data_IF_498263092011
#
_entry.id   IF_498263092011
#
_cell.length_a   1.000
_cell.length_b   1.000
_cell.length_c   1.000
_cell.angle_alpha   90.00
_cell.angle_beta   90.00
_cell.angle_gamma   90.00
#
_symmetry.space_group_name_H-M   'P 1'
#
loop_
_entity.id
_entity.type
_entity.pdbx_description
1 polymer ?
#
# COMPACT_ATOMS: atom_id res chain seq x y z
N UNK A 1 -22.04 -16.64 -10.27
CA UNK A 1 -20.90 -16.56 -10.36
C UNK A 1 -20.82 -15.55 -8.70
N UNK A 2 -20.19 -15.65 -7.81
CA UNK A 2 -20.15 -14.58 -6.58
C UNK A 2 -18.63 -13.19 -6.90
N UNK A 3 -19.54 -12.26 -6.74
CA UNK A 3 -18.49 -10.81 -7.40
C UNK A 3 -17.65 -10.50 -6.58
N UNK A 4 -16.82 -10.67 -6.82
CA UNK A 4 -15.19 -10.36 -6.27
C UNK A 4 -14.95 -8.99 -6.48
N UNK A 5 -13.68 -8.62 -5.80
CA UNK A 5 -13.27 -7.29 -5.85
C UNK A 5 -11.85 -7.21 -4.70
N UNK A 6 -11.09 -6.46 -5.59
CA UNK A 6 -10.04 -6.37 -5.11
C UNK A 6 -9.70 -5.18 -3.79
N UNK A 7 -9.85 -4.97 -2.49
CA UNK A 7 -9.88 -3.96 -1.99
C UNK A 7 -8.59 -3.86 -1.59
N UNK A 8 -8.06 -2.71 -0.74
CA UNK A 8 -6.99 -2.09 0.32
C UNK A 8 -7.47 -0.69 1.52
N UNK A 9 -6.46 -1.92 2.42
CA UNK A 9 -6.68 -0.92 3.30
C UNK A 9 -5.67 -0.08 3.35
N UNK A 10 -5.77 1.74 3.46
CA UNK A 10 -4.34 2.69 3.05
C UNK A 10 -4.21 3.37 4.21
N UNK A 11 -2.84 3.73 4.48
CA UNK A 11 -2.71 4.87 4.92
C UNK A 11 -2.31 6.27 3.72
N UNK A 12 -3.27 7.68 3.62
CA UNK A 12 -3.10 8.71 2.75
C UNK A 12 -2.34 9.56 3.61
N UNK A 13 -0.87 9.90 3.26
CA UNK A 13 -0.54 10.92 3.53
C UNK A 13 -1.23 12.32 3.40
N UNK A 14 -0.78 13.14 4.53
CA UNK A 14 -1.05 15.04 4.42
C UNK A 14 -0.71 15.50 3.12
N UNK A 15 -1.80 16.05 2.59
CA UNK A 15 -1.30 17.23 1.64
C UNK A 15 -0.16 17.74 1.33
N UNK A 16 0.49 17.74 1.97
CA UNK A 16 1.73 18.32 1.86
C UNK A 16 2.91 17.52 1.11
N UNK A 17 3.03 15.98 1.95
CA UNK A 17 3.72 15.29 1.37
C UNK A 17 2.82 14.61 0.26
N UNK A 18 2.00 14.43 0.44
CA UNK A 18 1.48 14.04 -0.92
C UNK A 18 1.70 14.51 -2.48
N UNK A 19 1.87 15.66 -2.48
CA UNK A 19 2.26 16.79 -3.33
C UNK A 19 3.89 16.51 -3.44
N UNK A 20 4.73 16.29 -2.80
CA UNK A 20 6.20 16.18 -2.66
C UNK A 20 5.81 14.65 -3.65
N UNK A 21 5.66 13.92 -3.13
CA UNK A 21 5.55 12.58 -3.95
C UNK A 21 5.14 12.51 -4.98
N UNK A 22 4.15 12.93 -5.22
CA UNK A 22 4.07 13.22 -7.11
C UNK A 22 4.72 14.11 -7.64
N UNK A 23 5.91 15.41 -7.11
CA UNK A 23 6.53 15.80 -7.79
C UNK A 23 7.47 14.62 -7.88
N UNK A 24 7.93 14.18 -7.38
CA UNK A 24 9.10 13.30 -7.33
C UNK A 24 9.01 11.77 -8.18
N UNK A 25 7.27 11.50 -8.52
CA UNK A 25 6.92 10.29 -9.27
C UNK A 25 7.12 11.22 -11.00
N UNK A 26 6.61 12.78 -10.98
CA UNK A 26 7.02 13.28 -12.05
C UNK A 26 8.27 13.62 -12.67
N UNK A 27 9.34 13.58 -11.43
CA UNK A 27 10.57 14.01 -11.62
C UNK A 27 10.94 12.76 -12.48
N UNK A 28 10.85 11.24 -12.17
CA UNK A 28 11.12 10.50 -12.60
C UNK A 28 10.37 10.02 -13.77
N UNK A 29 9.51 10.28 -14.19
CA UNK A 29 8.64 10.16 -15.47
C UNK A 29 8.83 11.05 -16.68
N UNK A 30 9.70 11.89 -16.18
CA UNK A 30 10.10 13.22 -17.03
C UNK A 30 11.37 12.35 -17.70
N UNK A 31 12.03 11.91 -17.23
CA UNK A 31 13.22 11.21 -17.94
C UNK A 31 13.25 9.58 -18.13
N UNK A 32 12.32 9.33 -17.96
CA UNK A 32 11.85 7.92 -17.96
C UNK A 32 10.70 7.07 -18.05
N UNK A 33 10.97 5.65 -18.92
CA UNK A 33 9.53 5.57 -18.95
C UNK A 33 8.32 4.76 -17.82
N UNK A 34 7.30 5.21 -17.27
CA UNK A 34 7.22 4.57 -16.40
C UNK A 34 5.43 4.19 -16.52
N UNK A 35 4.75 2.72 -15.93
CA UNK A 35 3.78 2.31 -16.09
C UNK A 35 2.82 3.16 -15.62
N UNK A 36 3.00 3.85 -14.44
CA UNK A 36 2.66 4.85 -14.00
C UNK A 36 3.18 6.03 -13.29
N UNK A 37 2.31 7.47 -13.08
CA UNK A 37 3.10 8.58 -12.53
C UNK A 37 1.67 8.66 -11.40
N UNK A 38 2.53 9.15 -10.18
CA UNK A 38 1.20 9.58 -9.04
C UNK A 38 0.40 10.84 -9.17
N UNK A 39 -0.90 10.85 -8.90
CA UNK A 39 -1.85 12.06 -9.52
C UNK A 39 -2.74 11.98 -8.26
N UNK A 40 -3.41 12.03 -7.97
CA UNK A 40 -4.69 12.88 -7.12
C UNK A 40 -5.42 11.91 -7.73
N UNK A 41 -6.56 11.61 -6.89
CA UNK A 41 -7.87 10.72 -7.73
C UNK A 41 -7.69 9.14 -9.03
N UNK A 42 -6.21 9.37 -9.20
CA UNK A 42 -5.64 8.12 -10.45
C UNK A 42 -5.03 7.07 -9.59
N UNK A 43 -3.52 7.73 -9.52
CA UNK A 43 -2.60 7.04 -8.51
C UNK A 43 -2.40 7.61 -7.48
N UNK A 44 -3.16 7.54 -6.56
CA UNK A 44 -3.18 8.17 -4.99
C UNK A 44 -1.59 7.59 -3.95
N UNK A 45 -0.79 8.22 -3.88
CA UNK A 45 0.09 7.88 -2.94
C UNK A 45 -0.45 7.45 -1.94
N UNK A 46 -0.21 6.18 -1.00
CA UNK A 46 -0.77 5.73 -0.55
C UNK A 46 0.51 4.48 0.43
N UNK A 47 0.22 4.08 1.78
CA UNK A 47 0.96 2.97 2.72
C UNK A 47 -0.16 2.12 2.32
N UNK A 48 0.00 1.07 1.98
CA UNK A 48 -0.78 -0.39 2.46
C UNK A 48 -0.61 -0.97 3.47
N UNK A 49 -1.46 -1.22 3.50
CA UNK A 49 -2.14 -2.14 5.71
C UNK A 49 -2.71 -3.03 4.49
N UNK A 50 -3.30 -3.23 4.23
CA UNK A 50 -4.02 -5.02 3.82
C UNK A 50 -4.26 -4.87 2.20
N UNK A 51 -4.00 -5.24 1.16
CA UNK A 51 -4.14 -5.36 -0.02
C UNK A 51 -5.06 -6.95 -0.31
N UNK A 52 -5.72 -6.96 -0.87
CA UNK A 52 -6.79 -8.80 -0.77
C UNK A 52 -8.03 -8.45 -1.55
N UNK A 53 -8.40 -9.77 -2.00
CA UNK A 53 -9.45 -9.88 -2.62
C UNK A 53 -10.33 -10.28 -1.74
N UNK A 54 -11.54 -9.78 -2.05
CA UNK A 54 -12.63 -10.12 -1.20
C UNK A 54 -14.44 -10.51 -1.81
N UNK A 55 -15.31 -11.21 -1.74
CA UNK A 55 -16.30 -11.29 -1.91
C UNK A 55 -17.11 -9.73 -1.44
N UNK A 56 -17.81 -9.69 -2.78
CA UNK A 56 -18.67 -7.74 -2.81
C UNK A 56 -19.44 -8.53 -1.48
N UNK A 57 -20.26 -9.49 -1.39
CA UNK A 57 -21.13 -9.40 0.33
C UNK A 57 -20.46 -9.38 1.17
N UNK A 58 -19.20 -9.23 1.89
CA UNK A 58 -18.19 -8.66 2.97
C UNK A 58 -18.47 -7.40 2.81
N UNK A 59 -18.56 -6.43 1.84
CA UNK A 59 -17.81 -5.19 1.92
C UNK A 59 -18.24 -4.34 2.99
N UNK A 60 -20.03 -4.81 3.44
CA UNK A 60 -20.03 -3.81 4.36
C UNK A 60 -19.55 -4.15 5.44
N UNK A 61 -19.11 -5.56 6.20
CA UNK A 61 -18.04 -6.27 7.33
C UNK A 61 -17.42 -5.40 7.24
N UNK A 62 -16.16 -5.50 6.13
CA UNK A 62 -15.55 -4.36 6.07
C UNK A 62 -15.04 -3.72 6.40
N UNK A 63 -15.95 -2.20 6.11
CA UNK A 63 -16.06 -0.92 6.35
C UNK A 63 -15.99 -0.80 7.92
N UNK A 64 -17.28 -1.59 8.52
CA UNK A 64 -17.64 -1.87 10.01
C UNK A 64 -15.92 -2.23 10.82
N UNK A 65 -15.30 -3.16 10.30
CA UNK A 65 -14.26 -3.54 11.34
C UNK A 65 -12.87 -2.72 10.78
N UNK A 66 -13.17 -1.99 9.70
CA UNK A 66 -11.37 -0.67 9.27
C UNK A 66 -12.53 0.48 10.53
N UNK A 67 -13.18 0.83 10.41
CA UNK A 67 -14.40 1.71 11.38
C UNK A 67 -13.86 1.38 13.02
N UNK A 68 -14.01 0.12 12.99
CA UNK A 68 -13.76 -0.15 14.53
C UNK A 68 -12.26 -0.12 15.05
N UNK A 69 -11.60 -0.11 14.31
CA UNK A 69 -9.66 -0.42 14.16
C UNK A 69 -9.70 1.21 14.40
N UNK A 70 -10.25 1.86 13.24
CA UNK A 70 -9.54 2.89 13.50
C UNK A 70 -10.20 4.27 14.76
N UNK A 71 -10.96 3.71 14.89
CA UNK A 71 -11.59 4.33 16.62
C UNK A 71 -10.51 3.54 17.71
N UNK A 72 -10.13 2.13 17.90
CA UNK A 72 -9.03 2.09 18.87
C UNK A 72 -7.44 2.63 18.62
N UNK A 73 -7.46 3.92 17.64
CA UNK A 73 -6.12 3.96 17.28
C UNK A 73 -6.47 5.35 17.76
N UNK A 74 -5.09 6.47 17.95
CA UNK A 74 -4.70 7.78 17.93
C UNK A 74 -3.95 8.56 16.79
N UNK A 75 -3.54 9.66 16.62
CA UNK A 75 -2.74 9.69 15.82
C UNK A 75 -1.39 9.67 16.24
N UNK A 76 -0.61 9.11 15.07
CA UNK A 76 0.67 8.55 15.64
C UNK A 76 1.60 9.32 14.29
N UNK A 77 3.24 9.29 14.63
CA UNK A 77 4.46 10.19 13.51
C UNK A 77 4.97 8.50 12.87
N UNK A 78 5.47 8.94 11.66
CA UNK A 78 5.97 7.87 10.99
C UNK A 78 7.16 8.40 10.42
N UNK A 79 8.30 7.73 10.03
CA UNK A 79 9.30 8.27 9.42
C UNK A 79 9.35 7.61 8.04
N UNK A 80 10.03 8.14 7.18
CA UNK A 80 10.62 7.18 6.37
C UNK A 80 11.92 7.90 5.48
N UNK A 81 13.06 6.90 5.02
CA UNK A 81 14.19 6.89 5.11
C UNK A 81 14.65 5.89 3.64
N UNK A 82 15.19 6.60 3.08
CA UNK A 82 16.00 6.12 1.90
C UNK A 82 14.81 5.54 0.23
N UNK A 83 15.39 4.81 -0.84
CA UNK A 83 14.52 4.36 -1.54
C UNK A 83 15.30 2.78 -1.55
N UNK A 84 14.33 1.86 -2.25
CA UNK A 84 14.19 0.68 -2.60
C UNK A 84 14.01 0.53 -3.91
N UNK A 85 14.13 -1.04 -4.11
CA UNK A 85 13.63 -1.19 -5.73
C UNK A 85 13.64 -2.54 -5.57
N UNK A 86 12.01 -2.87 -5.96
CA UNK A 86 12.12 -4.00 -6.69
C UNK A 86 10.89 -4.44 -7.58
N UNK A 87 11.03 -5.67 -8.76
CA UNK A 87 9.66 -5.64 -9.53
C UNK A 87 9.82 -4.33 -10.21
N UNK A 88 10.58 -3.58 -10.80
CA UNK A 88 10.28 -2.16 -11.63
C UNK A 88 9.81 -1.41 -10.75
N UNK A 89 9.41 -1.78 -9.43
CA UNK A 89 8.76 -0.50 -8.79
C UNK A 89 10.14 0.59 -8.07
N UNK A 90 9.82 1.75 -7.85
CA UNK A 90 11.05 1.97 -6.99
C UNK A 90 10.13 3.09 -5.77
N UNK A 91 10.56 2.43 -4.50
CA UNK A 91 9.33 2.43 -3.49
C UNK A 91 10.22 3.63 -2.06
N UNK A 92 9.63 4.24 -1.80
CA UNK A 92 10.16 5.22 -0.42
C UNK A 92 10.02 4.11 0.67
N UNK A 93 10.98 4.14 1.50
CA UNK A 93 10.83 2.69 2.40
C UNK A 93 10.21 4.05 3.65
N UNK A 94 9.45 2.65 4.53
CA UNK A 94 8.97 3.66 5.98
C UNK A 94 9.73 2.68 7.30
N UNK A 95 10.25 3.50 7.94
CA UNK A 95 10.96 2.69 8.80
C UNK A 95 10.88 2.00 9.49
N UNK A 96 11.05 1.06 10.75
CA UNK A 96 10.68 0.19 11.21
C UNK A 96 9.82 0.64 12.48
N UNK A 97 8.34 0.62 12.58
CA UNK A 97 7.18 1.69 13.81
C UNK A 97 6.72 0.74 13.93
N UNK A 98 6.71 0.42 15.87
CA UNK A 98 6.05 -0.67 16.13
C UNK A 98 4.19 -0.50 16.31
N UNK A 99 4.12 0.64 15.75
CA UNK A 99 2.00 0.94 16.05
C UNK A 99 2.27 0.86 14.76
N UNK A 100 2.23 1.21 13.88
CA UNK A 100 2.31 0.57 12.21
C UNK A 100 2.14 -0.64 12.34
N UNK A 101 3.15 -1.37 12.82
CA UNK A 101 2.95 -2.80 12.65
C UNK A 101 1.98 -3.18 13.34
N UNK A 102 1.57 -2.94 14.82
CA UNK A 102 0.78 -3.38 15.05
C UNK A 102 -0.77 -3.04 14.56
N UNK A 103 -1.20 -1.89 13.94
CA UNK A 103 -2.38 -0.94 13.33
C UNK A 103 -2.25 -2.83 11.89
N UNK A 104 -0.81 -2.52 11.49
CA UNK A 104 -1.16 -3.72 9.90
C UNK A 104 -1.80 -4.93 10.58
N UNK A 105 -1.49 -5.33 11.70
CA UNK A 105 -1.63 -6.51 12.09
C UNK A 105 -3.53 -6.58 12.37
N UNK A 106 -3.79 -5.52 13.16
CA UNK A 106 -4.75 -5.46 13.58
C UNK A 106 -5.61 -5.63 12.81
N UNK A 107 -5.37 -5.41 11.50
CA UNK A 107 -6.56 -5.13 10.00
C UNK A 107 -6.25 -6.81 9.31
N UNK A 108 -5.23 -7.18 9.11
CA UNK A 108 -5.37 -8.29 8.83
C UNK A 108 -5.77 -9.44 9.76
N UNK A 109 -5.65 -9.62 10.87
CA UNK A 109 -6.69 -10.48 12.03
C UNK A 109 -8.11 -10.19 11.91
N UNK A 110 -8.55 -8.87 12.03
CA UNK A 110 -9.88 -8.34 11.41
C UNK A 110 -9.98 -9.08 10.37
N UNK A 111 -9.77 -8.80 8.92
CA UNK A 111 -9.86 -8.59 7.68
C UNK A 111 -9.53 -9.89 7.05
N UNK A 112 -8.96 -10.57 7.21
CA UNK A 112 -8.55 -12.04 6.32
C UNK A 112 -9.46 -13.08 6.67
N UNK A 113 -10.09 -13.36 7.65
CA UNK A 113 -10.85 -14.45 7.18
C UNK A 113 -12.46 -13.73 6.67
N UNK A 114 -12.49 -13.00 6.49
CA UNK A 114 -13.74 -12.17 5.29
C UNK A 114 -13.51 -12.57 4.19
N UNK A 115 -11.97 -12.79 3.39
CA UNK A 115 -11.48 -12.94 2.23
C UNK A 115 -12.37 -14.66 1.41
N UNK A 116 -12.50 -15.21 2.52
CA UNK A 116 -12.94 -16.66 1.80
C UNK A 116 -11.89 -17.19 0.96
N UNK A 117 -10.84 -17.39 1.42
CA UNK A 117 -9.65 -17.74 0.42
C UNK A 117 -9.60 -17.38 -0.60
N UNK A 118 -9.96 -16.14 -1.40
CA UNK A 118 -9.57 -15.63 -2.31
C UNK A 118 -8.32 -15.21 -2.40
N UNK A 119 -7.35 -15.09 -3.40
CA UNK A 119 -6.32 -14.75 -3.73
C UNK A 119 -6.48 -13.78 -5.31
N UNK A 120 -5.70 -12.53 -4.90
CA UNK A 120 -5.86 -11.75 -6.07
C UNK A 120 -4.91 -11.81 -7.42
N UNK A 121 -5.51 -11.98 -8.28
CA UNK A 121 -4.55 -12.35 -9.77
C UNK A 121 -3.28 -12.15 -9.54
N UNK A 122 -3.09 -10.96 -9.32
CA UNK A 122 -1.91 -10.17 -9.32
C UNK A 122 -0.56 -10.83 -8.46
N UNK A 123 -1.01 -11.14 -7.27
CA UNK A 123 -0.11 -12.52 -6.45
C UNK A 123 -0.07 -13.72 -7.46
N UNK A 124 -0.82 -14.56 -7.17
CA UNK A 124 -0.98 -15.43 -8.37
C UNK A 124 0.62 -15.72 -9.36
N UNK A 125 0.59 -14.51 -9.84
CA UNK A 125 1.33 -14.26 -11.09
C UNK A 125 2.73 -14.00 -10.88
N UNK A 126 2.94 -13.54 -9.41
CA UNK A 126 4.18 -13.23 -9.12
C UNK A 126 5.41 -14.51 -9.06
N UNK A 127 6.42 -13.96 -9.68
CA UNK A 127 7.57 -15.19 -9.91
C UNK A 127 9.01 -14.81 -8.86
N UNK A 128 9.46 -15.83 -8.44
CA UNK A 128 10.88 -15.50 -7.88
C UNK A 128 10.67 -15.45 -5.95
N UNK A 129 9.24 -16.05 -5.55
CA UNK A 129 9.32 -15.69 -4.16
C UNK A 129 9.62 -16.56 -3.40
N UNK A 130 10.03 -16.31 -1.88
CA UNK A 130 10.76 -16.98 -0.86
C UNK A 130 9.72 -17.87 -0.68
N UNK A 131 9.72 -19.26 0.38
CA UNK A 131 8.92 -19.79 0.86
C UNK A 131 8.32 -19.41 1.64
N UNK A 132 8.64 -18.04 2.68
CA UNK A 132 7.63 -17.29 3.54
C UNK A 132 6.83 -16.52 2.84
N UNK A 133 7.18 -15.74 1.79
CA UNK A 133 6.44 -14.86 0.57
C UNK A 133 5.17 -15.67 -0.22
N UNK A 134 5.48 -16.91 -0.08
CA UNK A 134 4.19 -18.21 -0.88
C UNK A 134 3.06 -18.14 0.39
N UNK A 135 3.82 -18.80 1.53
CA UNK A 135 2.94 -19.28 2.68
C UNK A 135 2.21 -17.77 3.41
N UNK A 136 2.77 -16.07 2.38
CA UNK A 136 1.97 -15.07 3.42
C UNK A 136 0.73 -15.20 2.30
N UNK A 137 1.19 -15.42 0.67
CA UNK A 137 0.05 -15.18 -0.07
C UNK A 137 -1.20 -16.27 0.09
N UNK A 138 -0.74 -17.89 0.40
CA UNK A 138 -1.73 -18.68 0.55
C UNK A 138 -2.41 -18.39 2.16
N UNK A 139 -1.76 -18.09 3.50
CA UNK A 139 -2.27 -18.21 4.72
C UNK A 139 -3.60 -16.61 4.22
N UNK A 140 -2.39 -15.29 3.57
CA UNK A 140 -3.36 -13.82 4.05
C UNK A 140 -3.72 -13.34 2.83
N UNK A 141 -3.12 -14.02 1.36
CA UNK A 141 -3.77 -12.85 -0.08
C UNK A 141 -2.92 -12.29 -0.32
N UNK A 142 -1.96 -12.02 0.64
CA UNK A 142 -0.90 -11.04 -0.13
C UNK A 142 0.56 -11.56 0.04
N UNK A 143 2.16 -10.94 -0.58
CA UNK A 143 3.34 -11.31 0.01
C UNK A 143 3.73 -10.53 1.29
N UNK A 144 3.31 -9.43 1.22
CA UNK A 144 3.74 -8.45 2.62
C UNK A 144 2.71 -8.61 3.38
N UNK A 145 2.59 -9.52 4.35
CA UNK A 145 1.75 -9.62 5.28
C UNK A 145 2.25 -10.17 7.03
N UNK A 146 1.97 -9.42 8.02
CA UNK A 146 2.11 -9.71 9.69
C UNK A 146 3.92 -10.27 9.38
N UNK A 147 4.96 -10.68 9.05
CA UNK A 147 6.27 -11.12 9.55
C UNK A 147 6.87 -11.06 8.46
N UNK A 148 6.29 -10.75 7.05
CA UNK A 148 6.99 -10.47 6.06
C UNK A 148 6.37 -8.73 5.26
N UNK A 149 5.80 -8.38 6.39
CA UNK A 149 5.12 -6.99 6.23
C UNK A 149 6.42 -5.88 5.65
N UNK A 150 6.18 -5.13 4.92
CA UNK A 150 7.54 -4.27 4.18
C UNK A 150 6.40 -3.04 4.06
N UNK A 151 6.01 -1.86 4.90
CA UNK A 151 5.59 -0.91 4.59
C UNK A 151 6.12 0.23 4.00
N UNK A 152 5.75 0.78 2.79
CA UNK A 152 6.51 1.46 1.69
C UNK A 152 5.23 2.24 0.82
N UNK A 153 5.85 3.41 0.15
CA UNK A 153 4.94 4.42 -0.69
C UNK A 153 5.91 4.23 -2.11
N UNK A 154 4.87 3.97 -3.08
CA UNK A 154 5.05 3.79 -4.47
C UNK A 154 5.56 4.55 -4.87
N UNK A 155 6.71 4.74 -5.66
CA UNK A 155 6.72 6.39 -6.41
C UNK A 155 6.50 6.18 -7.59
N UNK A 156 7.01 5.39 -8.36
CA UNK A 156 6.56 4.53 -9.87
C UNK A 156 6.82 3.13 -10.03
N UNK A 157 6.41 2.49 -11.17
CA UNK A 157 7.14 1.90 -11.56
C UNK A 157 8.01 1.56 -12.88
N UNK A 158 8.62 1.56 -13.26
CA UNK A 158 9.44 1.47 -14.60
C UNK A 158 9.13 0.17 -15.65
N UNK A 159 9.61 0.58 -16.81
CA UNK A 159 9.16 -0.06 -17.98
C UNK A 159 10.37 -0.62 -18.24
N UNK A 160 11.63 -0.32 -18.34
CA UNK A 160 12.77 -0.66 -18.17
C UNK A 160 12.96 -0.95 -17.12
N UNK A 161 12.84 -1.80 -16.80
CA UNK A 161 13.94 -2.66 -14.84
C UNK A 161 15.17 -2.03 -15.18
N UNK A 162 15.93 -2.25 -16.15
CA UNK A 162 17.34 -1.94 -16.07
C UNK A 162 17.63 -0.38 -15.81
N UNK A 163 17.10 0.38 -15.74
CA UNK A 163 17.23 2.09 -15.76
C UNK A 163 16.86 2.15 -14.43
N UNK A 164 16.41 1.22 -13.53
CA UNK A 164 15.77 1.44 -12.14
C UNK A 164 16.68 2.06 -10.91
N UNK A 165 18.32 1.72 -11.32
CA UNK A 165 18.97 2.43 -10.43
C UNK A 165 19.74 3.77 -10.88
N UNK A 166 19.24 4.03 -11.55
CA UNK A 166 19.50 5.63 -12.88
C UNK A 166 18.06 6.18 -12.26
N UNK A 167 17.02 5.67 -12.14
CA UNK A 167 15.90 6.52 -11.78
C UNK A 167 15.68 6.57 -10.29
N UNK A 168 15.98 6.30 -9.62
CA UNK A 168 16.24 6.18 -8.15
C UNK A 168 17.38 6.80 -7.50
N UNK A 169 18.80 7.16 -8.60
CA UNK A 169 19.84 8.24 -7.82
C UNK A 169 19.39 9.84 -8.23
N UNK A 170 17.80 9.77 -9.01
CA UNK A 170 17.56 11.40 -9.51
C UNK A 170 17.01 11.78 -7.87
N UNK A 171 16.31 10.70 -7.32
CA UNK A 171 15.14 11.14 -5.77
C UNK A 171 15.85 11.72 -5.09
N UNK A 172 15.85 12.67 -4.20
CA UNK A 172 16.16 13.04 -2.92
C UNK A 172 16.18 12.62 -2.01
N UNK A 173 17.61 12.10 -1.31
CA UNK A 173 17.73 11.88 -0.05
C UNK A 173 17.80 12.45 1.29
N UNK A 174 16.26 12.23 1.16
CA UNK A 174 15.93 12.97 2.79
C UNK A 174 15.04 11.93 3.12
N UNK A 175 15.29 12.40 4.82
CA UNK A 175 14.35 12.03 5.72
C UNK A 175 13.25 12.41 5.65
N UNK A 176 11.82 12.02 5.88
CA UNK A 176 10.35 12.88 6.14
C UNK A 176 9.84 12.00 7.11
N UNK A 177 9.17 12.85 8.04
CA UNK A 177 8.45 12.45 8.91
C UNK A 177 6.85 13.12 8.75
N UNK A 178 6.07 12.32 8.97
CA UNK A 178 4.77 12.93 8.95
C UNK A 178 3.21 11.95 9.94
N UNK A 179 2.09 12.67 10.16
CA UNK A 179 1.36 11.96 11.10
C UNK A 179 0.19 11.14 10.41
N UNK A 180 0.58 9.86 10.85
CA UNK A 180 -0.88 8.93 10.45
C UNK A 180 -2.13 9.69 11.11
N UNK A 181 -2.90 9.71 10.75
CA UNK A 181 -4.39 10.32 11.21
C UNK A 181 -5.73 9.51 10.68
N UNK A 182 -5.22 8.49 10.10
CA UNK A 182 -6.56 7.85 9.90
C UNK A 182 -6.28 6.46 9.01
N UNK A 183 -7.31 6.06 8.74
CA UNK A 183 -7.37 5.05 7.16
C UNK A 183 -8.08 5.40 6.26
N UNK A 184 -8.28 5.01 5.18
CA UNK A 184 -9.06 4.39 4.11
C UNK A 184 -8.85 3.64 3.26
N UNK A 185 -10.39 3.22 2.93
CA UNK A 185 -10.95 2.15 2.08
C UNK A 185 -10.86 2.28 0.57
N UNK A 186 -10.26 1.50 0.03
CA UNK A 186 -10.03 1.92 -1.66
C UNK A 186 -10.26 0.46 -2.41
N UNK A 187 -10.31 0.90 -3.86
CA UNK A 187 -10.44 -0.05 -4.90
C UNK A 187 -8.75 -0.49 -5.42
N UNK A 188 -8.36 -1.29 -5.33
CA UNK A 188 -6.70 -1.74 -6.34
C UNK A 188 -7.17 -1.68 -7.84
N UNK A 189 -6.25 -1.32 -8.47
CA UNK A 189 -5.70 -0.98 -9.75
C UNK A 189 -4.73 -1.80 -10.21
N UNK A 190 -4.43 -1.87 -11.72
CA UNK A 190 -3.26 -2.38 -12.03
C UNK A 190 -1.85 -1.51 -11.49
N UNK A 191 -0.74 -1.96 -11.09
CA UNK A 191 0.50 -1.81 -10.73
C UNK A 191 -0.17 -1.56 -8.58
N UNK A 192 -0.98 -1.97 -8.09
CA UNK A 192 -1.46 -1.79 -6.68
C UNK A 192 -1.50 -0.53 -6.37
N UNK A 193 -2.36 -0.19 -7.29
CA UNK A 193 -2.65 1.77 -6.91
C UNK A 193 -4.18 1.73 -6.54
N UNK A 194 -4.66 2.57 -5.91
CA UNK A 194 -5.70 2.83 -4.85
C UNK A 194 -6.16 4.27 -6.57
N UNK A 195 -7.03 4.21 -7.15
CA UNK A 195 -7.76 5.17 -7.81
C UNK A 195 -9.13 6.27 -7.42
N UNK A 196 -9.66 5.31 -6.67
CA UNK A 196 -10.77 5.09 -5.69
C UNK A 196 -10.96 4.80 -4.44
N UNK A 197 -10.99 6.11 -3.72
CA UNK A 197 -11.72 6.03 -1.98
C UNK A 197 -12.82 6.07 -1.71
N UNK A 198 -13.56 5.15 -0.96
CA UNK A 198 -14.72 4.77 -0.96
C UNK A 198 -15.04 5.44 0.24
N UNK A 199 -14.12 5.46 1.48
CA UNK A 199 -14.11 5.74 2.34
C UNK A 199 -12.63 6.27 3.30
N UNK A 200 -13.18 7.20 4.21
CA UNK A 200 -12.05 7.25 5.27
C UNK A 200 -12.17 6.88 6.98
N UNK A 201 -11.72 7.04 7.62
CA UNK A 201 -12.29 6.60 8.79
C UNK A 201 -10.81 7.08 9.80
N UNK A 202 -11.27 8.29 10.29
CA UNK A 202 -10.21 8.91 11.71
C UNK A 202 -9.96 8.35 12.34
N UNK A 203 -9.21 8.33 12.87
CA UNK A 203 -8.32 7.62 13.99
C UNK A 203 -8.61 8.83 15.45
N UNK A 204 -9.10 7.99 16.52
CA UNK A 204 -9.52 8.47 17.49
C UNK A 204 -8.88 9.79 17.90
N UNK A 205 -9.36 11.43 18.29
CA UNK A 205 -8.84 12.32 18.86
C UNK A 205 -8.35 12.35 20.50
#
# INVERSE_FOLDING_TARGET
>A
METIRDLNVVIIPDDWFSVKLINWSRLVSAKYKTNFTLERGKYCPHISLYQTRYPQKNFARINSQVEKIAAAFTPFQISLNGFSKNWGFIFYDVEPNEVLQRLHESIVDALNPLRNNFIPDSQLRLTGLTAKQKNSIEKYGHVFVKKTYVPHLSITNLVNPPEISKAMSILPKKTIKFNVTGLSLGSVSEYGTCPKIFKKFPFKR
#
